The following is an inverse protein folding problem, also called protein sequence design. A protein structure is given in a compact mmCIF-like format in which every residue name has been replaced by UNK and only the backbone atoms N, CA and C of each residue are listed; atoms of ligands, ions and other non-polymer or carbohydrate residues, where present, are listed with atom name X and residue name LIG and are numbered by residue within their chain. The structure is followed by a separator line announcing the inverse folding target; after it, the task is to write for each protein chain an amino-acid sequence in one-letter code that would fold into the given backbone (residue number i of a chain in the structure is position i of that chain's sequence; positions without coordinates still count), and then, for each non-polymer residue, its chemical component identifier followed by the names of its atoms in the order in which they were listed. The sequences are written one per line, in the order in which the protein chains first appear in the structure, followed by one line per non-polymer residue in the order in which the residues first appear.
data_IF_839428395469
#
_entry.id   IF_839428395469
#
_cell.length_a   1.000
_cell.length_b   1.000
_cell.length_c   1.000
_cell.angle_alpha   90.00
_cell.angle_beta   90.00
_cell.angle_gamma   90.00
#
_symmetry.space_group_name_H-M   'P 1'
#
loop_
_entity.id
_entity.type
_entity.pdbx_description
1 polymer ?
#
# COMPACT_ATOMS: atom_id res chain seq x y z
N UNK A 1 -6.02 -7.18 4.26
CA UNK A 1 -7.31 -6.82 4.60
C UNK A 1 -8.13 -8.15 3.23
N UNK A 2 -9.17 -8.74 3.40
CA UNK A 2 -10.41 -9.11 2.60
C UNK A 2 -11.69 -8.90 3.22
N UNK A 3 -12.12 -8.70 2.42
CA UNK A 3 -13.92 -8.21 2.66
C UNK A 3 -15.07 -9.65 3.34
N UNK A 4 -14.37 -10.48 3.25
CA UNK A 4 -14.76 -11.80 4.27
C UNK A 4 -14.62 -13.16 3.31
N UNK A 5 -15.72 -13.62 3.62
CA UNK A 5 -15.45 -14.76 2.69
C UNK A 5 -16.43 -15.16 1.93
N UNK A 6 -16.08 -14.11 0.70
CA UNK A 6 -16.50 -13.76 -0.81
C UNK A 6 -17.29 -14.83 -1.68
N UNK A 7 -16.90 -16.56 -1.32
CA UNK A 7 -17.19 -17.75 -2.05
C UNK A 7 -18.50 -17.94 -1.63
N UNK A 8 -18.78 -17.45 -0.20
CA UNK A 8 -20.06 -17.53 0.15
C UNK A 8 -21.28 -16.57 0.36
N UNK A 9 -20.81 -15.65 -0.35
CA UNK A 9 -21.57 -14.43 -0.57
C UNK A 9 -21.49 -13.26 0.64
N UNK A 10 -20.11 -13.58 1.37
CA UNK A 10 -20.06 -12.21 2.54
C UNK A 10 -19.23 -11.37 2.15
N UNK A 11 -19.35 -10.29 2.44
CA UNK A 11 -18.60 -8.99 2.14
C UNK A 11 -18.85 -7.76 2.73
N UNK A 12 -18.21 -7.11 3.26
CA UNK A 12 -18.38 -6.54 4.29
C UNK A 12 -19.38 -6.64 5.12
N UNK A 13 -19.74 -7.73 5.55
CA UNK A 13 -21.03 -8.31 6.26
C UNK A 13 -20.66 -8.14 7.78
N UNK A 14 -19.40 -8.09 8.15
CA UNK A 14 -19.49 -7.87 9.98
C UNK A 14 -19.37 -6.67 10.20
N UNK A 15 -20.10 -6.55 11.46
CA UNK A 15 -20.57 -5.65 12.46
C UNK A 15 -19.25 -4.03 12.43
N UNK A 16 -17.96 -5.13 12.92
CA UNK A 16 -16.76 -4.40 13.07
C UNK A 16 -15.64 -4.60 12.83
N UNK A 17 -14.44 -4.25 12.61
CA UNK A 17 -13.49 -4.73 12.61
C UNK A 17 -12.05 -3.59 13.00
N UNK A 18 -11.02 -3.96 13.96
CA UNK A 18 -10.33 -2.82 14.14
C UNK A 18 -8.88 -3.74 14.09
N UNK A 19 -7.95 -2.82 13.11
CA UNK A 19 -6.46 -2.94 13.46
C UNK A 19 -5.81 -2.01 13.63
N UNK A 20 -4.18 -2.98 14.36
CA UNK A 20 -3.50 -1.09 14.44
C UNK A 20 -1.99 -1.64 14.15
N UNK A 21 -1.55 -1.60 13.16
CA UNK A 21 -0.13 -1.75 12.58
C UNK A 21 0.61 -0.50 12.73
N UNK A 22 1.89 -1.16 13.76
CA UNK A 22 3.25 0.03 14.31
C UNK A 22 4.30 -0.77 13.49
N UNK A 23 5.09 0.10 12.56
CA UNK A 23 6.65 -0.29 11.93
C UNK A 23 7.01 0.38 12.99
N UNK A 24 8.31 0.02 13.56
CA UNK A 24 9.49 0.59 14.51
C UNK A 24 10.96 0.14 13.69
N UNK A 25 11.88 0.81 14.19
CA UNK A 25 12.85 0.96 12.96
C UNK A 25 14.10 0.67 14.36
N UNK A 26 15.18 0.46 15.31
CA UNK A 26 15.85 0.64 15.91
C UNK A 26 17.56 0.89 15.52
N UNK A 27 17.64 1.79 15.73
CA UNK A 27 18.88 2.30 15.34
C UNK A 27 20.18 2.00 16.25
N UNK A 28 21.46 1.54 16.02
CA UNK A 28 22.22 1.31 16.55
C UNK A 28 22.70 2.34 18.07
N UNK A 29 22.63 2.76 18.62
CA UNK A 29 22.16 3.44 19.76
C UNK A 29 21.29 2.86 20.59
N UNK A 30 20.46 2.17 20.21
CA UNK A 30 19.30 2.11 20.80
C UNK A 30 18.12 2.08 21.12
N UNK A 31 17.85 3.55 20.08
CA UNK A 31 16.46 4.51 19.64
C UNK A 31 15.92 3.35 19.31
N UNK A 32 14.25 3.70 19.42
CA UNK A 32 13.30 2.99 18.77
C UNK A 32 12.45 4.02 17.75
N UNK A 33 12.26 3.78 16.77
CA UNK A 33 11.74 5.18 15.98
C UNK A 33 10.34 4.67 15.31
N UNK A 34 9.49 5.15 15.55
CA UNK A 34 7.92 4.02 14.79
C UNK A 34 7.88 5.34 13.65
N UNK A 35 8.49 4.44 12.63
CA UNK A 35 8.24 4.81 11.21
C UNK A 35 6.57 4.84 10.28
N UNK A 36 5.93 4.24 10.91
CA UNK A 36 4.59 4.01 10.72
C UNK A 36 3.42 3.63 11.47
N UNK A 37 2.46 4.89 11.58
CA UNK A 37 1.20 3.87 12.50
C UNK A 37 0.16 3.94 11.39
N UNK A 38 -0.41 2.75 11.40
CA UNK A 38 -1.93 2.26 10.67
C UNK A 38 -2.78 1.66 11.66
N UNK A 39 -4.01 3.12 11.66
CA UNK A 39 -4.91 2.47 12.29
C UNK A 39 -6.12 1.95 11.40
N UNK A 40 -7.09 1.53 11.81
CA UNK A 40 -8.16 1.20 10.55
C UNK A 40 -9.13 0.84 11.88
N UNK A 41 -10.38 1.50 11.35
CA UNK A 41 -11.27 1.02 12.27
C UNK A 41 -12.81 1.11 11.03
N UNK A 42 -13.57 0.10 11.08
CA UNK A 42 -14.31 -0.42 10.01
C UNK A 42 -15.88 -0.44 11.04
N UNK A 43 -16.60 -0.41 10.65
CA UNK A 43 -17.94 -0.17 11.29
C UNK A 43 -19.15 -0.02 9.90
N UNK A 44 -19.83 -1.35 10.44
CA UNK A 44 -21.38 -1.63 9.58
C UNK A 44 -22.34 -0.30 9.94
N UNK A 45 -22.82 0.66 9.68
CA UNK A 45 -23.68 1.80 10.04
C UNK A 45 -24.93 1.37 9.41
N UNK A 46 -26.41 1.54 10.00
CA UNK A 46 -27.24 1.46 9.48
C UNK A 46 -27.73 1.74 8.58
N UNK A 47 -27.13 3.15 8.26
CA UNK A 47 -27.35 4.15 7.02
C UNK A 47 -26.54 4.54 6.27
N UNK A 48 -24.97 3.77 6.58
CA UNK A 48 -24.28 3.87 5.55
C UNK A 48 -23.29 2.56 5.80
N UNK A 49 -23.88 1.17 5.07
CA UNK A 49 -23.46 0.00 5.06
C UNK A 49 -22.18 -0.11 4.84
N UNK A 50 -21.05 -0.86 5.66
CA UNK A 50 -19.64 -1.07 4.94
C UNK A 50 -19.65 -0.94 3.57
N UNK A 51 -20.52 -2.31 2.77
CA UNK A 51 -20.03 -2.66 1.55
C UNK A 51 -19.88 -1.21 0.51
N UNK A 52 -21.68 -0.58 0.71
CA UNK A 52 -21.69 0.34 0.05
C UNK A 52 -20.30 1.11 0.37
N UNK A 53 -19.71 1.41 1.18
CA UNK A 53 -18.47 2.49 1.16
C UNK A 53 -16.87 1.96 0.62
N UNK A 54 -17.22 0.57 0.78
CA UNK A 54 -15.88 -0.13 0.31
C UNK A 54 -16.04 0.11 -1.66
N UNK A 55 -16.93 0.67 -1.98
CA UNK A 55 -16.95 1.06 -3.49
C UNK A 55 -16.77 -0.73 -4.44
N UNK A 56 -17.13 -1.42 -4.30
CA UNK A 56 -17.01 -2.87 -4.58
C UNK A 56 -15.48 -3.74 -4.92
N UNK A 57 -14.42 -2.72 -3.53
CA UNK A 57 -13.23 -3.44 -3.21
C UNK A 57 -13.27 -4.34 -2.44
N UNK A 58 -13.12 -5.81 -2.53
CA UNK A 58 -12.83 -6.72 -1.99
C UNK A 58 -11.64 -7.11 -0.90
N UNK A 59 -10.36 -6.48 -1.49
CA UNK A 59 -9.43 -6.96 -1.15
C UNK A 59 -8.55 -4.86 -0.73
N UNK A 60 -7.74 -5.07 0.43
CA UNK A 60 -7.18 -4.13 0.91
C UNK A 60 -5.85 -4.47 1.44
N UNK A 61 -4.58 -4.04 0.83
CA UNK A 61 -3.14 -3.88 1.49
C UNK A 61 -2.62 -2.64 1.78
N UNK A 62 -1.53 -2.98 2.18
CA UNK A 62 -0.47 -1.90 2.26
C UNK A 62 0.87 -2.32 2.23
N UNK A 63 1.72 -2.20 1.68
CA UNK A 63 3.05 -1.90 0.80
C UNK A 63 3.76 -1.08 1.87
N UNK A 64 4.78 -1.46 2.65
CA UNK A 64 5.63 0.15 3.13
C UNK A 64 7.06 -0.51 2.80
N UNK A 65 7.72 0.29 2.31
CA UNK A 65 9.29 -0.18 1.25
C UNK A 65 10.42 1.23 2.03
N UNK A 66 11.00 1.16 2.85
CA UNK A 66 12.07 1.95 3.37
C UNK A 66 13.36 1.00 3.63
N UNK A 67 14.25 2.27 3.30
CA UNK A 67 15.61 1.45 3.30
C UNK A 67 16.33 1.98 2.22
N UNK A 68 17.68 2.15 2.91
CA UNK A 68 18.78 2.77 1.47
C UNK A 68 18.44 2.23 -0.20
N UNK A 69 18.83 0.76 -0.03
CA UNK A 69 18.72 -0.06 -1.15
C UNK A 69 17.65 -0.29 -1.76
N UNK A 70 16.37 0.57 -1.60
CA UNK A 70 15.23 0.41 -1.98
C UNK A 70 15.33 1.79 -2.92
N UNK A 71 16.33 2.95 -2.62
CA UNK A 71 15.88 4.29 -3.02
C UNK A 71 15.40 4.50 -4.05
N UNK A 72 16.38 3.99 -5.25
CA UNK A 72 16.21 3.61 -6.91
C UNK A 72 14.83 3.30 -7.10
N UNK A 73 14.33 2.37 -6.73
CA UNK A 73 13.14 1.54 -6.17
C UNK A 73 11.85 2.41 -6.48
N UNK A 74 12.06 3.01 -5.04
CA UNK A 74 11.10 3.85 -4.66
C UNK A 74 10.97 5.21 -5.47
N UNK A 75 12.00 6.01 -6.31
CA UNK A 75 12.18 7.00 -6.65
C UNK A 75 11.36 6.76 -7.73
N UNK A 76 11.88 5.60 -8.84
CA UNK A 76 10.51 4.81 -10.14
C UNK A 76 9.57 4.92 -9.81
N UNK A 77 8.98 4.23 -8.66
CA UNK A 77 7.73 4.11 -8.34
C UNK A 77 6.99 5.40 -8.08
N UNK A 78 7.73 6.07 -7.40
CA UNK A 78 6.49 7.72 -7.55
C UNK A 78 6.80 8.84 -8.38
N UNK A 79 8.06 8.69 -9.57
CA UNK A 79 7.94 9.11 -10.43
C UNK A 79 6.56 8.70 -11.93
N UNK A 80 6.31 7.05 -11.46
CA UNK A 80 5.57 6.36 -12.61
C UNK A 80 3.97 6.56 -12.49
N UNK A 81 4.20 7.01 -10.62
CA UNK A 81 2.91 7.19 -10.03
C UNK A 81 2.31 8.77 -9.97
N UNK A 82 3.46 9.75 -10.53
CA UNK A 82 3.05 10.37 -10.18
C UNK A 82 1.76 11.34 -11.02
N UNK A 83 1.28 12.22 -10.88
CA UNK A 83 -0.34 12.63 -11.69
C UNK A 83 0.41 13.56 -13.08
N UNK A 84 0.26 13.05 -14.10
CA UNK A 84 0.39 14.09 -15.32
C UNK A 84 -0.56 14.84 -15.34
N UNK A 85 0.39 16.43 -14.83
CA UNK A 85 -0.57 17.53 -15.59
C UNK A 85 -0.56 17.47 -17.38
N UNK A 86 -1.47 17.30 -18.06
CA UNK A 86 -1.92 17.93 -18.90
C UNK A 86 -2.43 18.96 -19.61
N UNK A 87 -1.59 19.75 -19.89
CA UNK A 87 -1.72 21.08 -20.26
C UNK A 87 -2.05 22.46 -19.00
N UNK A 88 -1.70 23.49 -19.17
CA UNK A 88 -1.98 24.42 -17.98
C UNK A 88 -3.40 24.60 -17.05
N UNK A 89 -4.32 23.90 -17.71
CA UNK A 89 -6.00 24.17 -17.66
C UNK A 89 -6.79 22.44 -17.55
N UNK A 90 -5.93 21.58 -17.31
CA UNK A 90 -7.17 20.39 -16.92
C UNK A 90 -5.83 20.07 -15.40
N UNK A 91 -7.39 19.58 -14.38
CA UNK A 91 -6.79 18.34 -13.45
C UNK A 91 -5.43 18.15 -13.88
N UNK A 92 -4.96 17.47 -12.40
CA UNK A 92 -3.65 16.41 -12.76
C UNK A 92 -4.79 15.25 -12.50
N UNK A 93 -4.35 14.53 -13.92
CA UNK A 93 -5.22 13.26 -14.09
C UNK A 93 -4.46 11.82 -13.29
N UNK A 94 -5.08 10.93 -12.75
CA UNK A 94 -4.33 9.56 -11.94
C UNK A 94 -3.40 9.14 -13.38
N UNK A 95 -1.60 9.00 -13.14
CA UNK A 95 -1.41 8.15 -13.93
C UNK A 95 -1.89 6.97 -13.66
N UNK A 96 -1.83 6.25 -15.39
CA UNK A 96 -2.64 5.09 -15.76
C UNK A 96 -1.68 3.85 -14.98
N UNK A 97 -0.82 4.19 -14.37
CA UNK A 97 -0.04 2.62 -14.19
C UNK A 97 -0.76 2.55 -12.69
N UNK A 98 -1.37 3.05 -12.24
CA UNK A 98 -1.64 2.56 -10.56
C UNK A 98 -2.89 1.45 -10.58
N UNK A 99 -3.90 1.61 -12.19
CA UNK A 99 -4.51 0.80 -12.31
C UNK A 99 -4.52 -0.22 -13.37
N UNK A 100 -4.35 -1.32 -12.60
CA UNK A 100 -4.33 -2.42 -13.37
C UNK A 100 -5.96 -3.12 -13.56
N UNK A 101 -6.47 -3.64 -14.34
CA UNK A 101 -8.10 -4.26 -14.39
C UNK A 101 -7.68 -5.11 -12.76
N UNK A 102 -9.06 -4.54 -12.29
CA UNK A 102 -9.41 -4.47 -10.97
C UNK A 102 -8.59 -4.60 -10.08
N UNK A 103 -7.49 -3.79 -9.74
CA UNK A 103 -6.78 -2.74 -8.75
C UNK A 103 -6.78 -1.60 -8.85
N UNK A 104 -6.64 -0.65 -7.52
CA UNK A 104 -6.22 0.59 -7.42
C UNK A 104 -5.54 0.81 -6.40
N UNK A 105 -4.05 1.88 -6.93
CA UNK A 105 -3.24 1.83 -6.29
C UNK A 105 -2.95 3.31 -6.10
N UNK A 106 -2.23 3.46 -4.77
CA UNK A 106 -1.59 4.74 -4.42
C UNK A 106 -0.66 4.97 -3.89
N UNK A 107 0.39 5.76 -4.51
CA UNK A 107 1.83 5.80 -3.89
C UNK A 107 1.88 7.34 -3.21
N UNK A 108 2.62 7.34 -2.08
CA UNK A 108 3.10 8.10 -1.34
C UNK A 108 4.36 8.15 -0.76
N UNK A 109 5.22 9.12 -0.92
CA UNK A 109 6.46 8.99 -0.03
C UNK A 109 6.20 8.72 1.37
N UNK A 110 7.07 8.30 1.92
CA UNK A 110 7.59 7.99 3.45
C UNK A 110 8.49 8.65 3.49
N UNK A 111 8.46 10.05 4.22
CA UNK A 111 9.78 10.51 4.87
C UNK A 111 9.64 10.19 6.60
N UNK A 112 10.32 9.55 7.14
CA UNK A 112 10.71 9.19 8.33
C UNK A 112 11.30 10.93 9.05
N UNK A 113 10.48 11.06 10.24
CA UNK A 113 10.60 12.27 11.02
C UNK A 113 12.51 12.43 11.07
N UNK A 114 12.85 11.09 11.26
CA UNK A 114 14.41 10.99 11.79
C UNK A 114 15.47 10.93 10.82
N UNK A 115 16.84 11.86 10.99
CA UNK A 115 17.52 11.95 10.11
C UNK A 115 18.68 11.20 9.98
N UNK A 116 18.56 10.08 10.52
CA UNK A 116 19.05 8.71 10.42
C UNK A 116 18.38 7.67 8.91
N UNK A 117 17.27 8.56 9.04
CA UNK A 117 15.96 7.80 8.26
C UNK A 117 15.77 8.59 7.13
N UNK A 118 16.64 9.92 6.92
CA UNK A 118 15.95 10.47 5.69
C UNK A 118 17.82 10.85 5.29
N UNK A 119 17.86 10.22 3.75
CA UNK A 119 19.24 11.20 2.82
C UNK A 119 19.52 12.44 2.73
N UNK A 120 20.23 13.15 2.24
CA UNK A 120 19.56 14.80 2.79
C UNK A 120 19.53 15.21 1.50
N UNK A 121 18.97 14.24 0.46
CA UNK A 121 18.38 15.09 -0.97
C UNK A 121 17.33 13.78 -1.03
N UNK A 122 16.42 12.99 -0.71
CA UNK A 122 15.28 12.26 -1.81
C UNK A 122 14.53 11.95 -0.39
N UNK A 123 13.39 11.42 -0.80
CA UNK A 123 12.56 10.70 -0.02
C UNK A 123 13.10 9.21 0.46
N UNK A 124 13.45 9.02 1.44
CA UNK A 124 13.37 7.55 2.43
C UNK A 124 12.86 6.27 1.75
N UNK A 125 11.69 6.06 1.90
CA UNK A 125 10.90 5.51 1.86
C UNK A 125 9.69 5.78 0.85
N UNK A 126 8.55 4.62 0.45
CA UNK A 126 7.16 5.03 0.13
C UNK A 126 5.96 3.87 1.05
N UNK A 127 4.75 4.63 0.87
CA UNK A 127 3.97 3.57 1.33
C UNK A 127 3.08 3.30 -0.56
N UNK A 128 2.72 2.17 -0.38
CA UNK A 128 1.51 1.55 -1.16
C UNK A 128 0.08 1.10 -0.98
N UNK A 129 -0.75 1.88 -0.97
CA UNK A 129 -2.19 1.55 -0.70
C UNK A 129 -2.80 1.43 -1.77
N UNK A 130 -3.40 -0.45 -1.50
CA UNK A 130 -3.09 -0.97 -2.82
C UNK A 130 -5.10 -1.29 -2.04
N UNK A 131 -6.51 -1.38 -3.19
CA UNK A 131 -7.17 -1.57 -3.43
C UNK A 131 -8.02 -2.65 -4.24
N UNK A 132 -8.34 -3.48 -4.53
CA UNK A 132 -8.92 -4.49 -5.57
C UNK A 132 -9.96 -4.98 -5.48
N UNK A 133 -10.88 -5.16 -6.73
CA UNK A 133 -11.97 -6.35 -6.58
C UNK A 133 -12.24 -7.55 -6.20
N UNK A 134 -10.73 -8.36 -6.13
CA UNK A 134 -10.46 -9.74 -6.45
C UNK A 134 -9.31 -10.15 -5.40
N UNK A 135 -9.13 -11.20 -4.92
CA UNK A 135 -8.02 -11.47 -4.03
C UNK A 135 -6.80 -11.59 -5.31
N UNK A 136 -7.20 -12.42 -6.25
CA UNK A 136 -6.18 -12.75 -7.47
C UNK A 136 -5.81 -11.70 -8.24
N UNK A 137 -6.70 -10.38 -8.90
CA UNK A 137 -5.91 -9.11 -9.17
C UNK A 137 -5.26 -8.86 -8.06
N UNK A 138 -5.30 -8.51 -7.10
CA UNK A 138 -4.82 -8.57 -5.92
C UNK A 138 -3.36 -8.61 -5.62
N UNK A 139 -3.23 -10.44 -6.09
CA UNK A 139 -1.92 -10.86 -5.59
C UNK A 139 -0.88 -11.23 -6.66
N UNK A 140 -1.32 -10.72 -8.12
CA UNK A 140 -0.72 -10.49 -9.35
C UNK A 140 -0.15 -9.25 -9.54
N UNK A 141 -0.98 -7.89 -8.69
CA UNK A 141 -0.15 -7.01 -8.86
C UNK A 141 0.68 -6.73 -7.60
N UNK A 142 0.30 -7.29 -5.92
CA UNK A 142 1.62 -7.82 -5.54
C UNK A 142 2.72 -7.81 -5.85
N UNK A 143 2.63 -9.13 -6.44
CA UNK A 143 3.18 -9.82 -7.53
C UNK A 143 4.33 -8.84 -8.19
N UNK A 144 3.71 -8.55 -9.37
CA UNK A 144 4.38 -7.56 -9.99
C UNK A 144 5.00 -6.34 -9.24
N UNK A 145 4.47 -6.13 -8.51
CA UNK A 145 5.65 -5.09 -7.54
C UNK A 145 6.28 -5.02 -6.92
N UNK A 146 6.51 -6.31 -6.01
CA UNK A 146 7.29 -6.83 -5.32
C UNK A 146 8.42 -7.51 -6.08
N UNK A 147 8.26 -7.94 -7.30
CA UNK A 147 9.01 -9.13 -7.66
C UNK A 147 10.53 -8.24 -8.04
N UNK A 148 10.56 -6.90 -8.37
CA UNK A 148 12.44 -6.52 -8.99
C UNK A 148 12.50 -6.54 -7.13
N UNK A 149 12.29 -6.75 -6.34
CA UNK A 149 13.03 -6.79 -4.67
C UNK A 149 13.14 -8.03 -4.31
N UNK A 150 13.01 -8.95 -4.94
CA UNK A 150 13.32 -10.37 -5.00
C UNK A 150 15.11 -10.91 -4.39
N UNK A 151 15.92 -9.91 -6.05
CA UNK A 151 17.46 -10.50 -5.03
C UNK A 151 17.82 -9.01 -3.94
N UNK A 152 16.78 -8.32 -3.58
CA UNK A 152 17.23 -7.36 -2.82
C UNK A 152 17.04 -7.77 -1.17
N UNK A 153 15.75 -8.41 -1.06
CA UNK A 153 15.56 -8.69 0.57
C UNK A 153 16.07 -10.41 0.64
N UNK A 154 16.37 -11.03 -0.32
CA UNK A 154 17.03 -12.14 -0.26
C UNK A 154 16.52 -13.29 0.61
N UNK A 155 15.00 -13.15 -0.15
CA UNK A 155 13.80 -13.85 0.12
C UNK A 155 13.00 -13.89 -0.90
N UNK A 156 12.67 -14.96 -0.77
CA UNK A 156 11.43 -15.07 -2.21
C UNK A 156 10.40 -14.36 -1.74
N UNK A 157 9.36 -13.61 -2.33
CA UNK A 157 8.50 -12.47 -1.92
C UNK A 157 7.38 -13.19 -1.55
N UNK A 158 6.82 -14.17 -2.64
CA UNK A 158 6.12 -15.17 -2.75
C UNK A 158 6.44 -16.56 -2.55
N UNK A 159 5.90 -17.40 -1.70
CA UNK A 159 5.43 -18.52 -1.34
C UNK A 159 4.01 -19.04 -2.97
N UNK A 160 4.87 -20.52 -3.31
CA UNK A 160 3.97 -21.35 -4.43
C UNK A 160 2.63 -21.61 -3.59
N UNK A 161 1.34 -21.34 -4.13
CA UNK A 161 0.36 -21.88 -2.92
C UNK A 161 0.34 -23.69 -3.05
N UNK A 162 0.60 -24.30 -1.83
CA UNK A 162 0.41 -25.51 -1.74
C UNK A 162 -0.48 -25.76 -1.50
#
# INVERSE_FOLDING_TARGET
MTSGRLARGESWSFASFESCNEVRYEVDNGEVLVVLLDRLRLLDEPHDPLAARMGGMAVFGTVVLIGPRLHSFVQLLLQDTARKSLAPHQPPVPAGATHVQNVRAAVSPLTPSHPLLTSSSSSSGAIVRVAGTTTEATYEYMRALLLPLENLVGVRCFGENR
#
